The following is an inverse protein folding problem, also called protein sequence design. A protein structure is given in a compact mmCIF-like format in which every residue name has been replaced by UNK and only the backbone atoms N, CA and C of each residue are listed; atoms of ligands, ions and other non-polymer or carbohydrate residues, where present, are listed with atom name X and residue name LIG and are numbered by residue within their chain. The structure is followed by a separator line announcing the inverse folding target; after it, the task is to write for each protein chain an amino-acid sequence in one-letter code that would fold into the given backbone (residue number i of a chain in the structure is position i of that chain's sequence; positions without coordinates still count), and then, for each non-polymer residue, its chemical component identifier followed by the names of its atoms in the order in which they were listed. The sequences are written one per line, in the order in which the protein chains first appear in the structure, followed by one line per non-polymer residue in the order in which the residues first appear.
data_IF_489807757537
#
_entry.id   IF_489807757537
#
_cell.length_a   1.000
_cell.length_b   1.000
_cell.length_c   1.000
_cell.angle_alpha   90.00
_cell.angle_beta   90.00
_cell.angle_gamma   90.00
#
_symmetry.space_group_name_H-M   'P 1'
#
loop_
_entity.id
_entity.type
_entity.pdbx_description
1 polymer ?
#
# COMPACT_ATOMS: atom_id res chain seq x y z
N UNK A 1 -5.49 8.95 -25.07
CA UNK A 1 -5.48 8.04 -24.23
C UNK A 1 -5.70 8.66 -23.32
N UNK A 2 -6.50 8.02 -22.32
CA UNK A 2 -5.84 8.76 -20.99
C UNK A 2 -5.37 8.48 -19.95
N UNK A 3 -5.65 9.34 -18.90
CA UNK A 3 -4.49 8.68 -17.64
C UNK A 3 -5.36 8.00 -16.45
N UNK A 4 -5.08 7.29 -15.67
CA UNK A 4 -5.77 6.82 -14.46
C UNK A 4 -5.28 7.85 -13.43
N UNK A 5 -6.85 8.47 -13.23
CA UNK A 5 -6.57 9.35 -12.12
C UNK A 5 -7.72 8.95 -10.79
N UNK A 6 -7.42 10.14 -10.21
CA UNK A 6 -8.70 10.28 -8.33
C UNK A 6 -9.67 11.69 -8.94
N UNK A 7 -10.61 10.78 -9.27
CA UNK A 7 -12.16 12.10 -9.16
C UNK A 7 -12.22 12.52 -7.99
N UNK A 8 -12.41 13.54 -7.35
CA UNK A 8 -12.70 14.53 -6.07
C UNK A 8 -14.72 14.19 -6.57
N UNK A 9 -15.13 14.04 -5.45
CA UNK A 9 -16.83 14.23 -5.92
C UNK A 9 -17.56 14.11 -4.37
N UNK A 10 -18.13 15.59 -4.83
CA UNK A 10 -18.72 16.91 -3.68
C UNK A 10 -20.27 15.89 -3.43
N UNK A 11 -20.71 15.50 -2.39
CA UNK A 11 -22.20 15.18 -2.10
C UNK A 11 -22.76 16.34 -1.67
N UNK A 12 -23.83 15.97 -1.81
CA UNK A 12 -25.35 16.97 -1.68
C UNK A 12 -25.13 17.77 -0.06
N UNK A 13 -23.95 16.93 0.87
CA UNK A 13 -23.97 17.64 2.07
C UNK A 13 -22.75 17.78 2.29
N UNK A 14 -21.99 18.34 0.96
CA UNK A 14 -20.74 18.93 1.50
C UNK A 14 -20.00 18.00 1.25
N UNK A 15 -19.81 16.17 1.34
CA UNK A 15 -18.78 15.38 2.20
C UNK A 15 -18.16 15.27 0.51
N UNK A 16 -17.14 15.08 0.99
CA UNK A 16 -16.06 14.85 0.02
C UNK A 16 -15.68 13.49 -0.07
N UNK A 17 -15.76 12.56 -1.32
CA UNK A 17 -15.48 11.44 -1.82
C UNK A 17 -14.28 11.30 -2.53
N UNK A 18 -14.06 10.32 -3.13
CA UNK A 18 -12.93 10.30 -3.69
C UNK A 18 -13.34 9.14 -4.57
N UNK A 19 -12.80 9.04 -6.17
CA UNK A 19 -13.11 7.78 -7.02
C UNK A 19 -11.83 7.90 -7.77
N UNK A 20 -11.53 6.36 -8.36
CA UNK A 20 -10.61 6.03 -8.81
C UNK A 20 -11.08 5.60 -10.25
N UNK A 21 -10.71 6.49 -11.30
CA UNK A 21 -11.04 6.34 -12.67
C UNK A 21 -10.29 5.97 -13.62
N UNK A 22 -9.89 4.91 -14.51
CA UNK A 22 -10.03 3.98 -15.29
C UNK A 22 -9.15 5.22 -16.52
N UNK A 23 -8.33 4.38 -18.06
CA UNK A 23 -8.05 5.56 -18.92
C UNK A 23 -9.32 5.58 -19.98
N UNK A 24 -10.22 4.47 -19.37
CA UNK A 24 -11.38 4.69 -20.41
C UNK A 24 -12.62 6.07 -20.04
N UNK A 25 -12.24 6.27 -18.44
CA UNK A 25 -13.13 7.08 -17.89
C UNK A 25 -14.58 6.35 -17.10
N UNK A 26 -13.56 5.19 -16.98
CA UNK A 26 -15.07 4.37 -15.95
C UNK A 26 -14.33 3.92 -14.35
N UNK A 27 -15.21 3.96 -13.50
CA UNK A 27 -14.40 4.14 -12.12
C UNK A 27 -14.37 2.43 -12.29
N UNK A 28 -12.74 2.39 -11.29
CA UNK A 28 -12.50 1.44 -10.73
C UNK A 28 -12.98 0.43 -9.87
N UNK A 29 -14.20 -0.65 -9.92
CA UNK A 29 -14.75 -1.17 -9.09
C UNK A 29 -14.48 -1.49 -7.76
N UNK A 30 -13.38 -2.35 -7.94
CA UNK A 30 -13.03 -2.78 -6.38
C UNK A 30 -12.49 -1.20 -5.47
N UNK A 31 -11.74 -0.36 -5.95
CA UNK A 31 -11.19 0.73 -5.22
C UNK A 31 -12.66 1.20 -5.15
N UNK A 32 -13.17 1.59 -6.14
CA UNK A 32 -14.37 2.36 -5.07
C UNK A 32 -15.08 1.92 -4.09
N UNK A 33 -15.36 0.46 -4.64
CA UNK A 33 -16.10 -0.28 -3.24
C UNK A 33 -14.97 -0.34 -1.80
N UNK A 34 -13.78 -0.26 -1.95
CA UNK A 34 -12.54 0.19 -0.64
C UNK A 34 -13.06 1.14 -0.62
N UNK A 35 -13.11 2.24 -1.02
CA UNK A 35 -12.94 3.56 -0.57
C UNK A 35 -14.32 4.01 0.19
N UNK A 36 -15.43 3.33 -0.34
CA UNK A 36 -16.75 3.32 -0.26
C UNK A 36 -17.00 2.35 2.01
N UNK A 37 -16.56 1.57 1.45
CA UNK A 37 -16.54 0.89 3.27
C UNK A 37 -15.17 1.43 3.97
N UNK A 38 -14.37 1.91 3.53
CA UNK A 38 -13.47 3.00 4.43
C UNK A 38 -14.34 4.17 5.13
N UNK A 39 -15.39 4.83 4.08
CA UNK A 39 -16.09 5.75 4.90
C UNK A 39 -17.15 5.29 5.63
N UNK A 40 -17.69 3.91 5.32
CA UNK A 40 -18.83 3.84 6.23
C UNK A 40 -17.95 2.85 7.29
N UNK A 41 -16.91 2.74 7.34
CA UNK A 41 -16.36 2.53 8.79
C UNK A 41 -15.08 4.34 9.37
N UNK A 42 -16.31 4.93 9.05
CA UNK A 42 -15.70 6.23 10.28
C UNK A 42 -14.12 6.96 9.48
N UNK A 43 -13.55 6.41 8.41
CA UNK A 43 -12.05 7.16 7.73
C UNK A 43 -12.60 8.44 7.01
N UNK A 44 -11.60 9.12 7.60
CA UNK A 44 -12.04 10.48 7.37
C UNK A 44 -11.65 11.04 6.11
N UNK A 45 -12.03 12.02 5.26
CA UNK A 45 -12.00 11.67 3.72
C UNK A 45 -10.40 12.59 3.13
N UNK A 46 -9.25 12.68 4.49
CA UNK A 46 -8.32 12.57 4.40
C UNK A 46 -7.26 11.30 3.85
N UNK A 47 -7.89 10.49 5.38
CA UNK A 47 -7.60 8.89 4.35
C UNK A 47 -8.07 8.59 3.12
N UNK A 48 -8.83 8.72 3.20
CA UNK A 48 -9.52 8.40 1.80
C UNK A 48 -8.84 8.82 0.78
N UNK A 49 -8.63 9.95 0.91
CA UNK A 49 -7.94 10.73 -0.31
C UNK A 49 -6.16 10.13 -0.59
N UNK A 50 -5.74 10.06 0.37
CA UNK A 50 -4.49 9.29 1.08
C UNK A 50 -3.86 7.65 0.16
N UNK A 51 -5.49 7.21 0.65
CA UNK A 51 -5.54 5.30 0.12
C UNK A 51 -5.93 5.80 -1.00
N UNK A 52 -6.44 6.48 -2.06
CA UNK A 52 -6.90 6.81 -3.38
C UNK A 52 -5.77 7.00 -4.02
N UNK A 53 -4.83 7.91 -3.61
CA UNK A 53 -3.45 8.28 -4.55
C UNK A 53 -2.56 7.23 -4.46
N UNK A 54 -2.88 6.03 -3.19
CA UNK A 54 -1.66 4.92 -3.44
C UNK A 54 -2.24 3.82 -4.28
N UNK A 55 -3.61 3.12 -4.56
CA UNK A 55 -4.40 2.59 -5.34
C UNK A 55 -4.21 3.24 -6.59
N UNK A 56 -3.80 4.46 -6.50
CA UNK A 56 -3.69 4.75 -8.83
C UNK A 56 -2.38 4.88 -8.53
N UNK A 57 -1.06 4.73 -7.68
CA UNK A 57 0.24 4.27 -8.32
C UNK A 57 -0.16 2.54 -8.54
N UNK A 58 -0.62 2.04 -7.61
CA UNK A 58 -0.65 0.95 -8.15
C UNK A 58 -1.29 0.40 -9.06
N UNK A 59 -2.40 0.54 -9.42
CA UNK A 59 -3.42 0.54 -10.78
C UNK A 59 -2.59 0.80 -11.48
N UNK A 60 -1.76 2.12 -11.61
CA UNK A 60 -0.67 2.25 -12.99
C UNK A 60 0.15 1.80 -13.16
N UNK A 61 1.04 1.30 -12.28
CA UNK A 61 1.76 -0.15 -12.39
C UNK A 61 1.16 -1.54 -12.52
N UNK A 62 0.24 -1.93 -12.45
CA UNK A 62 -0.71 -2.92 -12.63
C UNK A 62 -0.63 -2.68 -14.64
N UNK A 63 -0.94 -2.00 -15.00
CA UNK A 63 -1.13 -1.65 -16.02
C UNK A 63 -0.24 -1.33 -17.38
N UNK A 64 0.87 -0.68 -16.51
CA UNK A 64 2.17 -0.87 -17.19
C UNK A 64 2.94 -2.46 -17.38
N UNK A 65 2.95 -2.72 -16.44
CA UNK A 65 2.87 -4.59 -16.61
C UNK A 65 2.23 -5.54 -16.91
N UNK A 66 0.88 -4.84 -17.29
CA UNK A 66 -0.19 -5.48 -17.88
C UNK A 66 -0.64 -6.62 -16.65
N UNK A 67 -0.64 -6.66 -16.12
CA UNK A 67 -1.17 -7.42 -14.90
C UNK A 67 -2.59 -7.64 -14.14
N UNK A 68 -3.46 -8.42 -14.30
CA UNK A 68 -4.48 -8.10 -13.03
C UNK A 68 -4.28 -8.28 -11.93
N UNK A 69 -5.16 -7.24 -11.12
CA UNK A 69 -5.43 -7.40 -9.43
C UNK A 69 -5.44 -8.69 -9.18
N UNK A 70 -6.69 -9.35 -9.72
CA UNK A 70 -6.75 -10.70 -8.93
C UNK A 70 -5.81 -11.62 -8.98
N UNK A 71 -4.87 -11.57 -9.81
CA UNK A 71 -3.68 -12.53 -9.66
C UNK A 71 -2.82 -12.30 -9.14
N UNK A 72 -2.13 -11.24 -8.52
CA UNK A 72 -0.75 -10.62 -7.59
C UNK A 72 -0.79 -11.98 -7.30
N UNK A 73 0.99 -11.90 -7.13
CA UNK A 73 1.93 -12.88 -5.92
C UNK A 73 2.97 -11.67 -5.37
N UNK A 74 3.38 -12.18 -4.06
CA UNK A 74 3.99 -11.32 -3.57
C UNK A 74 5.14 -10.94 -3.92
N UNK A 75 5.84 -11.50 -5.20
CA UNK A 75 7.00 -11.22 -6.36
C UNK A 75 6.68 -9.71 -6.86
N UNK A 76 5.01 -9.68 -7.31
CA UNK A 76 4.77 -8.35 -8.24
C UNK A 76 4.66 -7.49 -7.12
N UNK A 77 4.48 -7.57 -6.17
CA UNK A 77 4.48 -6.35 -4.80
C UNK A 77 6.12 -6.05 -4.55
N UNK A 78 6.88 -7.17 -4.43
CA UNK A 78 8.33 -6.83 -4.43
C UNK A 78 9.12 -5.88 -5.57
N UNK A 79 8.48 -6.40 -6.58
CA UNK A 79 8.60 -5.61 -8.18
C UNK A 79 8.26 -4.31 -8.33
N UNK A 80 7.05 -3.97 -7.85
CA UNK A 80 6.35 -2.83 -7.64
C UNK A 80 6.87 -1.63 -6.73
N UNK A 81 7.38 -2.58 -5.06
CA UNK A 81 8.53 -1.44 -4.13
C UNK A 81 9.51 -0.88 -4.80
N UNK A 82 10.53 -1.84 -5.74
CA UNK A 82 11.35 -1.11 -6.81
C UNK A 82 10.60 -0.26 -7.82
N UNK A 83 9.83 -0.54 -8.71
CA UNK A 83 9.27 0.41 -9.21
C UNK A 83 8.86 1.72 -8.40
N UNK A 84 8.48 1.58 -7.16
CA UNK A 84 8.25 2.85 -6.49
C UNK A 84 9.15 3.89 -6.41
N UNK A 85 10.57 3.48 -6.28
CA UNK A 85 11.74 3.72 -5.97
C UNK A 85 12.47 4.12 -7.18
N UNK A 86 12.32 3.47 -8.24
CA UNK A 86 12.59 4.03 -9.46
C UNK A 86 11.62 3.90 -10.82
N UNK A 87 10.62 4.70 -10.84
CA UNK A 87 9.42 4.70 -11.83
C UNK A 87 9.95 4.83 -12.90
N UNK A 88 11.76 4.87 -13.53
CA UNK A 88 11.77 5.20 -14.51
C UNK A 88 12.14 3.74 -15.06
N UNK A 89 12.42 2.72 -15.09
CA UNK A 89 13.23 1.70 -15.59
C UNK A 89 12.67 1.45 -16.46
N UNK A 90 12.47 1.91 -17.67
CA UNK A 90 11.59 1.69 -18.97
C UNK A 90 13.12 2.03 -20.45
N UNK A 91 14.23 2.67 -19.63
CA UNK A 91 14.95 2.29 -20.99
C UNK A 91 16.63 1.56 -20.66
N UNK A 92 16.81 0.70 -20.97
CA UNK A 92 18.27 0.14 -21.25
C UNK A 92 19.86 0.62 -20.88
N UNK A 93 19.71 2.08 -20.50
CA UNK A 93 20.38 2.69 -20.12
C UNK A 93 20.37 2.94 -18.40
N UNK A 94 21.76 2.24 -18.00
CA UNK A 94 21.87 2.28 -16.22
C UNK A 94 22.46 3.42 -15.92
N UNK A 95 21.89 4.48 -15.67
CA UNK A 95 22.24 5.89 -15.12
C UNK A 95 23.50 5.80 -14.36
N UNK A 96 24.74 6.58 -14.60
CA UNK A 96 26.12 6.70 -13.50
C UNK A 96 25.92 7.07 -12.10
N UNK A 97 24.84 7.36 -12.63
CA UNK A 97 24.35 8.69 -10.91
C UNK A 97 23.60 7.76 -10.50
N UNK A 98 23.53 7.71 -8.79
CA UNK A 98 22.31 7.23 -8.52
C UNK A 98 21.34 8.24 -8.08
N UNK A 99 20.06 8.17 -9.21
CA UNK A 99 19.27 9.10 -8.80
C UNK A 99 18.33 9.14 -7.41
N UNK A 100 18.36 10.21 -7.00
CA UNK A 100 17.67 10.28 -5.65
C UNK A 100 16.52 9.46 -6.03
N UNK A 101 16.06 8.40 -5.15
CA UNK A 101 14.19 7.89 -5.37
C UNK A 101 13.42 8.81 -5.24
N UNK A 102 12.49 9.08 -6.14
CA UNK A 102 11.34 9.95 -5.97
C UNK A 102 10.42 9.85 -5.42
N UNK A 103 10.33 9.06 -4.39
CA UNK A 103 9.76 8.53 -3.65
C UNK A 103 10.27 8.72 -1.92
N UNK A 104 9.72 9.37 -1.09
CA UNK A 104 10.75 8.99 0.53
C UNK A 104 9.99 7.48 0.31
N UNK A 105 10.80 7.10 1.49
CA UNK A 105 10.58 5.59 2.40
C UNK A 105 9.25 5.70 3.28
N UNK A 106 8.96 6.81 3.24
CA UNK A 106 7.54 7.09 4.47
C UNK A 106 6.69 6.72 3.08
N UNK A 107 6.35 7.09 2.29
CA UNK A 107 5.60 7.50 1.15
C UNK A 107 5.37 5.68 0.44
N UNK A 108 6.93 5.15 0.26
CA UNK A 108 6.73 3.65 -0.44
C UNK A 108 5.75 3.15 1.23
N UNK A 109 6.19 2.71 2.45
CA UNK A 109 5.99 2.48 3.25
C UNK A 109 4.46 2.54 3.32
N UNK A 110 3.97 3.84 3.51
CA UNK A 110 2.36 4.24 3.37
C UNK A 110 1.43 3.51 2.50
N UNK A 111 2.10 3.68 0.97
CA UNK A 111 1.68 2.97 -0.03
C UNK A 111 1.70 1.18 0.05
N UNK A 112 2.80 0.77 0.51
CA UNK A 112 2.53 -0.94 0.64
C UNK A 112 1.58 -1.20 2.04
N UNK A 113 1.81 -0.66 3.08
CA UNK A 113 0.39 -0.50 3.77
C UNK A 113 -1.10 -0.14 3.23
N UNK A 114 -1.53 0.56 2.60
CA UNK A 114 -2.93 0.79 2.07
C UNK A 114 -2.99 -0.48 1.29
N UNK A 115 -2.11 -1.21 -0.18
CA UNK A 115 -2.01 -2.03 -0.78
C UNK A 115 -2.39 -3.15 0.17
N UNK A 116 -1.59 -3.30 1.00
CA UNK A 116 -1.85 -4.64 2.08
C UNK A 116 -3.21 -4.90 2.52
N UNK A 117 -3.86 -3.36 3.02
CA UNK A 117 -5.14 -3.31 3.80
C UNK A 117 -6.18 -3.60 2.90
N UNK A 118 -5.97 -2.99 1.25
CA UNK A 118 -6.87 -3.76 0.17
C UNK A 118 -6.97 -4.91 -0.26
N UNK A 119 -5.66 -5.53 0.11
CA UNK A 119 -6.19 -7.47 -0.38
C UNK A 119 -7.02 -8.04 0.84
N UNK A 120 -6.66 -7.29 1.82
CA UNK A 120 -7.46 -7.90 2.92
C UNK A 120 -9.12 -7.30 3.03
N UNK A 121 -9.20 -6.57 2.55
CA UNK A 121 -10.14 -6.25 2.14
C UNK A 121 -10.92 -7.24 1.31
N UNK A 122 -10.03 -7.30 -0.15
CA UNK A 122 -10.76 -7.94 -0.86
C UNK A 122 -11.19 -9.52 -1.19
N UNK A 123 -9.76 -10.04 -0.22
CA UNK A 123 -10.06 -11.63 0.54
C UNK A 123 -11.37 -11.88 1.23
N UNK A 124 -11.40 -10.73 2.09
CA UNK A 124 -12.57 -10.89 3.33
C UNK A 124 -14.02 -10.91 2.32
N UNK A 125 -14.12 -10.35 0.76
CA UNK A 125 -14.57 -10.20 -0.05
C UNK A 125 -15.07 -10.95 -0.67
N UNK A 126 -14.25 -11.84 -0.88
CA UNK A 126 -13.76 -13.26 -1.69
C UNK A 126 -13.53 -12.86 -3.24
N UNK A 127 -13.21 -11.36 -3.51
CA UNK A 127 -13.08 -10.77 -4.63
C UNK A 127 -11.45 -11.38 -5.26
N UNK A 128 -10.25 -12.01 -4.23
CA UNK A 128 -9.10 -12.65 -4.53
C UNK A 128 -8.91 -13.87 -3.22
N UNK A 129 -8.33 -14.80 -3.94
CA UNK A 129 -8.25 -16.17 -3.59
C UNK A 129 -7.19 -16.45 -3.02
N UNK A 130 -6.17 -15.11 -3.16
CA UNK A 130 -5.05 -15.34 -1.97
C UNK A 130 -4.70 -14.55 -0.95
N UNK A 131 -4.79 -15.28 0.18
CA UNK A 131 -4.44 -13.84 1.50
C UNK A 131 -3.03 -13.24 1.74
N UNK A 132 -3.05 -12.41 0.70
CA UNK A 132 -1.90 -11.32 0.84
C UNK A 132 -1.45 -10.65 2.35
N UNK A 133 -2.23 -10.74 3.14
CA UNK A 133 -1.83 -10.10 4.32
C UNK A 133 -1.23 -11.06 4.86
N UNK A 134 -1.42 -12.66 5.24
CA UNK A 134 -0.83 -13.51 5.94
C UNK A 134 0.57 -13.28 5.27
N UNK A 135 0.82 -13.00 3.72
CA UNK A 135 2.45 -13.20 3.06
C UNK A 135 2.75 -12.28 3.32
N UNK A 136 2.38 -11.01 3.63
CA UNK A 136 3.27 -9.65 3.95
C UNK A 136 3.79 -9.87 5.42
N UNK A 137 3.19 -10.29 6.12
CA UNK A 137 3.45 -10.10 7.45
C UNK A 137 3.82 -11.03 8.38
N UNK A 138 5.36 -10.74 8.53
CA UNK A 138 5.71 -11.90 9.33
C UNK A 138 6.10 -11.53 10.81
N UNK A 139 6.00 -12.76 11.94
CA UNK A 139 6.34 -12.42 12.85
C UNK A 139 7.18 -12.29 13.37
N UNK A 140 8.07 -11.46 13.99
CA UNK A 140 9.07 -10.88 14.57
C UNK A 140 9.22 -11.32 15.99
N UNK A 141 9.91 -12.77 16.30
CA UNK A 141 10.09 -12.19 17.65
C UNK A 141 11.44 -11.28 18.31
N UNK A 142 11.18 -9.93 18.60
CA UNK A 142 12.23 -9.23 19.17
C UNK A 142 12.39 -9.75 20.57
N UNK A 143 13.43 -10.89 20.76
CA UNK A 143 14.03 -11.25 21.50
C UNK A 143 15.09 -10.28 21.96
N UNK A 144 14.38 -9.22 22.56
CA UNK A 144 15.32 -7.43 23.13
C UNK A 144 16.32 -8.55 24.40
N UNK A 145 17.80 -8.58 24.03
CA UNK A 145 18.71 -8.72 25.53
C UNK A 145 18.41 -7.44 25.97
N UNK A 146 17.54 -6.97 26.35
CA UNK A 146 17.96 -5.64 27.48
C UNK A 146 18.43 -6.32 28.76
N UNK A 147 19.79 -6.09 29.17
CA UNK A 147 20.26 -6.25 30.75
C UNK A 147 19.61 -6.02 31.46
N UNK A 148 18.50 -5.07 31.73
CA UNK A 148 17.62 -4.36 32.80
C UNK A 148 16.42 -5.31 32.62
N UNK A 149 15.77 -6.14 32.96
CA UNK A 149 14.68 -6.68 33.50
C UNK A 149 13.85 -5.92 34.05
N UNK A 150 12.46 -5.23 33.22
CA UNK A 150 11.92 -4.34 34.28
C UNK A 150 10.54 -5.12 35.09
N UNK A 151 10.39 -4.94 36.39
CA UNK A 151 9.54 -5.77 36.89
C UNK A 151 8.31 -6.73 36.13
N UNK A 152 7.81 -6.47 35.53
CA UNK A 152 6.79 -6.95 34.26
C UNK A 152 7.22 -7.99 33.59
N UNK A 153 8.52 -8.07 33.01
CA UNK A 153 8.98 -8.52 32.16
C UNK A 153 9.14 -9.75 31.63
N UNK A 154 8.48 -10.60 33.08
CA UNK A 154 7.81 -12.23 32.82
C UNK A 154 6.21 -11.83 31.81
N UNK A 155 5.27 -10.84 32.39
CA UNK A 155 4.12 -10.94 31.59
C UNK A 155 4.41 -10.27 30.14
N UNK A 156 5.21 -9.68 29.59
CA UNK A 156 5.69 -8.88 28.45
C UNK A 156 6.54 -10.04 27.30
N UNK A 157 7.06 -10.95 27.77
CA UNK A 157 8.03 -11.61 26.73
C UNK A 157 7.89 -12.33 26.16
N UNK A 158 6.09 -12.30 25.39
CA UNK A 158 6.11 -13.37 24.35
C UNK A 158 5.34 -12.37 23.41
N UNK A 159 5.04 -11.44 23.00
CA UNK A 159 3.82 -10.77 21.96
C UNK A 159 5.21 -10.63 21.10
N UNK A 160 4.48 -11.23 20.12
CA UNK A 160 5.16 -11.07 18.34
C UNK A 160 4.57 -9.81 17.77
N UNK A 161 6.30 -8.88 17.40
CA UNK A 161 5.54 -8.10 17.09
C UNK A 161 5.70 -8.62 15.17
N UNK A 162 4.25 -7.67 14.77
CA UNK A 162 4.13 -8.17 13.57
C UNK A 162 4.53 -6.98 12.48
N UNK A 163 5.33 -7.31 11.47
CA UNK A 163 6.11 -6.78 10.50
C UNK A 163 6.24 -6.77 9.04
N UNK A 164 5.58 -5.97 8.27
CA UNK A 164 5.47 -6.35 6.69
C UNK A 164 6.83 -5.91 6.29
N UNK A 165 6.89 -7.26 5.68
CA UNK A 165 8.16 -7.70 5.28
C UNK A 165 8.60 -6.76 4.05
N UNK A 166 7.53 -5.76 3.26
CA UNK A 166 8.27 -5.16 2.48
C UNK A 166 8.55 -3.88 3.16
N UNK A 167 8.27 -3.40 4.19
CA UNK A 167 8.46 -2.01 4.91
C UNK A 167 10.07 -1.59 4.48
N UNK A 168 10.19 -0.77 4.45
CA UNK A 168 11.36 -0.14 3.90
C UNK A 168 11.87 0.59 5.34
N UNK A 169 13.30 0.69 5.52
CA UNK A 169 14.14 1.21 6.96
C UNK A 169 13.56 2.93 6.55
N UNK A 170 13.30 3.41 7.37
CA UNK A 170 12.90 5.01 7.87
C UNK A 170 14.26 5.67 7.91
N UNK A 171 14.94 6.42 7.45
CA UNK A 171 16.35 7.18 7.82
C UNK A 171 15.65 8.18 9.49
N UNK A 172 16.20 7.76 10.46
CA UNK A 172 16.45 8.59 11.94
C UNK A 172 16.57 10.13 11.72
N UNK A 173 15.07 10.86 11.93
CA UNK A 173 15.41 12.08 11.82
C UNK A 173 16.94 12.99 12.98
N UNK A 174 17.93 13.53 12.88
CA UNK A 174 18.66 13.86 13.80
C UNK A 174 18.36 15.01 14.01
#
# INVERSE_FOLDING_TARGET
MGKIRIQEVILEDNAKRYMLIDRNGFPVLPVMKYLKYLDQTGKSPNTQKTYGYSLKRFYTYLEEKGKDYKFIRLEDLIDFVGWLRSPYQSSNVTPLQQERAKRTEKTINLTITVIANFYDYLYRNEEVQNDMMEKLMKQVFTGGHSRYKSFLHHVNKNKPSIRNILKLKEPRKK
#
